data_IF_618422892553
#
_entry.id   IF_618422892553
#
_cell.length_a   1.000
_cell.length_b   1.000
_cell.length_c   1.000
_cell.angle_alpha   90.00
_cell.angle_beta   90.00
_cell.angle_gamma   90.00
#
_symmetry.space_group_name_H-M   'P 1'
#
loop_
_entity.id
_entity.type
_entity.pdbx_description
1 polymer ?
#
# COMPACT_ATOMS: atom_id res chain seq x y z
N UNK A 1 3.11 -9.09 11.06
CA UNK A 1 3.42 -8.39 9.41
C UNK A 1 4.02 -7.33 9.73
N UNK A 2 4.05 -6.35 10.29
CA UNK A 2 4.19 -5.01 10.36
C UNK A 2 5.88 -4.86 10.52
N UNK A 3 6.20 -6.20 11.45
CA UNK A 3 7.55 -6.48 11.68
C UNK A 3 8.42 -6.31 10.51
N UNK A 4 7.33 -7.35 9.73
CA UNK A 4 8.44 -8.10 8.25
C UNK A 4 8.84 -6.91 7.24
N UNK A 5 7.62 -5.49 7.31
CA UNK A 5 7.76 -5.06 6.28
C UNK A 5 8.68 -3.67 6.69
N UNK A 6 9.02 -3.35 8.40
CA UNK A 6 9.76 -2.50 8.53
C UNK A 6 11.43 -3.06 8.56
N UNK A 7 11.64 -4.25 8.80
CA UNK A 7 12.93 -4.25 8.58
C UNK A 7 13.11 -6.06 7.89
N UNK A 8 12.69 -7.05 8.42
CA UNK A 8 13.14 -8.34 7.75
C UNK A 8 13.13 -8.50 6.51
N UNK A 9 12.12 -8.02 5.40
CA UNK A 9 12.32 -7.68 4.12
C UNK A 9 13.12 -7.16 3.69
N UNK A 10 13.88 -6.29 4.08
CA UNK A 10 15.44 -5.44 3.91
C UNK A 10 16.61 -6.65 4.17
N UNK A 11 16.33 -7.24 4.98
CA UNK A 11 17.44 -8.16 5.63
C UNK A 11 17.44 -9.86 5.14
N UNK A 12 16.08 -9.65 4.06
CA UNK A 12 16.03 -10.65 3.52
C UNK A 12 17.43 -11.44 2.67
N UNK A 13 17.88 -12.69 2.37
CA UNK A 13 18.78 -13.09 1.67
C UNK A 13 18.68 -12.80 -0.10
N UNK A 14 17.32 -13.33 -0.43
CA UNK A 14 17.03 -12.70 -1.51
C UNK A 14 17.17 -11.07 -2.43
N UNK A 15 16.86 -10.24 -1.34
CA UNK A 15 17.22 -8.90 -1.42
C UNK A 15 18.40 -8.31 -1.47
N UNK A 16 19.65 -9.10 -0.44
CA UNK A 16 20.76 -8.75 0.08
C UNK A 16 21.90 -9.19 -0.96
N UNK A 17 21.13 -10.43 -1.63
CA UNK A 17 22.16 -11.23 -2.58
C UNK A 17 21.76 -10.47 -4.06
N UNK A 18 20.58 -10.46 -4.15
CA UNK A 18 20.23 -9.86 -5.49
C UNK A 18 20.45 -8.39 -5.86
N UNK A 19 21.24 -7.73 -5.15
CA UNK A 19 22.06 -6.44 -5.69
C UNK A 19 21.03 -5.10 -5.95
N UNK A 20 19.57 -5.40 -5.66
CA UNK A 20 18.55 -4.29 -6.05
C UNK A 20 18.87 -3.04 -5.83
N UNK A 21 18.45 -1.90 -6.28
CA UNK A 21 18.53 -0.69 -6.11
C UNK A 21 17.70 -0.06 -5.33
N UNK A 22 16.42 -0.66 -5.76
CA UNK A 22 14.81 -0.61 -5.65
C UNK A 22 14.04 -1.75 -4.91
N UNK A 23 13.28 -1.52 -4.09
CA UNK A 23 12.30 -2.23 -3.56
C UNK A 23 10.89 -1.82 -3.41
N UNK A 24 10.32 -2.49 -4.24
CA UNK A 24 8.44 -1.88 -4.43
C UNK A 24 7.72 -2.92 -4.13
N UNK A 25 6.60 -2.22 -3.03
CA UNK A 25 5.92 -3.75 -2.59
C UNK A 25 4.36 -3.62 -2.96
N UNK A 26 3.97 -4.30 -3.45
CA UNK A 26 2.22 -4.77 -3.57
C UNK A 26 1.97 -5.76 -2.72
N UNK A 27 0.77 -5.39 -2.26
CA UNK A 27 0.19 -6.51 -1.61
C UNK A 27 -0.79 -7.47 -2.31
N UNK A 28 -1.07 -8.54 -2.14
CA UNK A 28 -1.98 -9.77 -2.81
C UNK A 28 -3.27 -9.23 -3.36
N UNK A 29 -3.67 -8.19 -2.95
CA UNK A 29 -5.31 -7.43 -3.29
C UNK A 29 -5.05 -6.22 -3.38
N UNK A 30 -3.85 -6.25 -4.23
CA UNK A 30 -3.48 -4.55 -4.67
C UNK A 30 -3.18 -5.61 -6.50
N UNK A 31 -3.47 -4.01 -7.19
CA UNK A 31 -3.87 -4.22 -8.88
C UNK A 31 -3.70 -2.75 -9.33
N UNK A 32 -3.26 -2.83 -10.61
CA UNK A 32 -3.45 -1.34 -11.52
C UNK A 32 -4.41 -1.47 -12.75
N UNK A 33 -5.15 -0.12 -12.24
CA UNK A 33 -6.46 -0.05 -12.39
C UNK A 33 -6.11 0.65 -14.43
N UNK A 34 -4.87 0.38 -14.74
CA UNK A 34 -4.66 1.69 -16.60
C UNK A 34 -3.52 0.78 -16.22
N UNK A 35 -3.06 1.39 -17.84
CA UNK A 35 -1.23 1.40 -18.06
C UNK A 35 -0.63 2.00 -17.64
N UNK A 36 0.78 1.64 -16.85
CA UNK A 36 1.70 2.41 -16.41
C UNK A 36 2.91 3.10 -17.10
N UNK A 37 1.98 3.93 -17.96
CA UNK A 37 3.49 4.77 -19.19
C UNK A 37 4.73 4.72 -18.53
N UNK A 38 5.05 5.00 -17.47
CA UNK A 38 6.24 5.24 -17.22
C UNK A 38 6.64 4.48 -16.32
N UNK A 39 7.91 4.10 -16.43
CA UNK A 39 9.06 2.75 -15.55
C UNK A 39 8.66 3.46 -14.33
N UNK A 40 8.32 2.98 -13.43
CA UNK A 40 8.56 3.90 -11.88
C UNK A 40 9.87 3.82 -11.45
N UNK A 41 11.02 2.97 -11.48
CA UNK A 41 12.02 2.88 -11.18
C UNK A 41 13.08 4.03 -11.80
N UNK A 42 12.95 3.68 -12.99
CA UNK A 42 13.68 4.83 -13.60
C UNK A 42 13.53 5.96 -13.69
N UNK A 43 11.56 6.75 -13.36
CA UNK A 43 11.44 7.72 -12.82
C UNK A 43 12.48 8.05 -11.15
N UNK A 44 12.00 7.23 -10.38
CA UNK A 44 12.76 7.50 -9.47
C UNK A 44 14.58 7.71 -9.39
N UNK A 45 15.34 7.13 -10.11
CA UNK A 45 16.53 6.81 -10.72
C UNK A 45 16.75 8.53 -11.05
N UNK A 46 15.93 8.82 -11.75
CA UNK A 46 16.14 9.99 -12.97
C UNK A 46 16.14 11.68 -11.79
N UNK A 47 15.01 10.73 -11.19
CA UNK A 47 14.24 12.21 -10.04
C UNK A 47 15.44 12.22 -8.74
N UNK A 48 16.39 10.97 -8.66
CA UNK A 48 17.04 11.11 -7.01
C UNK A 48 16.48 10.64 -6.18
N UNK A 49 15.05 9.56 -6.12
CA UNK A 49 14.11 9.84 -5.15
C UNK A 49 14.89 8.86 -4.07
N UNK A 50 14.15 8.55 -3.24
CA UNK A 50 14.33 7.62 -1.78
C UNK A 50 13.70 7.12 -1.72
N UNK A 51 12.17 7.29 -1.52
CA UNK A 51 11.08 7.11 -1.32
C UNK A 51 9.53 7.77 -2.12
N UNK A 52 8.66 6.78 -3.13
CA UNK A 52 7.44 6.99 -3.23
C UNK A 52 5.91 6.00 -2.37
N UNK A 53 5.12 7.06 -2.45
CA UNK A 53 3.77 6.69 -1.72
C UNK A 53 2.59 7.31 -2.35
N UNK A 54 1.59 6.91 -2.46
CA UNK A 54 -0.14 6.98 -2.83
C UNK A 54 -0.70 7.00 -2.35
N UNK A 55 -0.56 6.85 -0.34
CA UNK A 55 -2.05 7.58 0.03
C UNK A 55 -1.28 7.65 1.79
N UNK A 56 -1.86 8.15 2.71
CA UNK A 56 -1.61 8.39 3.78
C UNK A 56 -3.08 8.31 4.75
N UNK A 57 -2.72 7.29 5.92
CA UNK A 57 -3.79 7.50 6.59
C UNK A 57 -3.74 8.13 8.37
N UNK A 58 -4.85 8.04 8.73
CA UNK A 58 -4.41 8.48 9.93
C UNK A 58 -4.35 7.93 11.42
N UNK A 59 -3.33 7.61 12.28
CA UNK A 59 -3.16 6.55 13.69
C UNK A 59 -2.36 6.90 14.50
N UNK A 60 -3.05 6.68 15.28
CA UNK A 60 -1.95 7.29 16.58
C UNK A 60 -0.75 6.90 16.87
N UNK A 61 0.22 7.71 17.06
CA UNK A 61 1.81 7.50 17.04
C UNK A 61 2.11 7.47 18.30
N UNK A 62 1.33 7.41 19.60
CA UNK A 62 1.34 7.89 20.84
C UNK A 62 2.37 6.25 21.42
N UNK A 63 2.29 5.10 20.69
CA UNK A 63 2.81 4.10 21.59
C UNK A 63 4.80 4.37 20.97
N UNK A 64 5.09 5.43 20.09
CA UNK A 64 5.94 5.13 19.06
C UNK A 64 7.13 6.46 19.89
N UNK A 65 6.39 6.98 20.55
CA UNK A 65 6.72 8.59 21.12
C UNK A 65 7.52 7.96 22.32
N UNK A 66 7.77 7.21 23.15
CA UNK A 66 9.59 7.78 23.99
C UNK A 66 10.45 6.83 22.79
N UNK A 67 10.70 6.69 21.57
CA UNK A 67 12.11 6.34 20.87
C UNK A 67 12.05 7.45 20.11
N UNK A 68 10.98 8.01 19.31
CA UNK A 68 10.79 9.08 18.75
C UNK A 68 11.36 10.58 19.11
N UNK A 69 11.34 10.53 20.56
CA UNK A 69 11.75 11.53 20.75
C UNK A 69 13.68 11.88 21.12
N UNK A 70 14.11 10.75 20.47
CA UNK A 70 15.73 10.37 20.56
C UNK A 70 16.06 10.96 19.30
N UNK A 71 15.60 11.11 18.08
CA UNK A 71 15.54 11.05 16.68
C UNK A 71 14.80 12.57 16.42
N UNK A 72 13.54 13.02 17.34
CA UNK A 72 13.26 14.04 16.43
C UNK A 72 12.71 15.14 17.77
N UNK A 73 12.88 16.32 17.71
CA UNK A 73 12.63 17.46 18.45
C UNK A 73 11.00 17.51 18.95
N UNK A 74 10.77 16.91 17.98
CA UNK A 74 8.65 17.26 17.88
C UNK A 74 8.31 15.27 17.65
N UNK A 75 7.77 14.93 18.40
CA UNK A 75 7.06 13.75 18.40
C UNK A 75 5.75 13.46 17.73
N UNK A 76 5.24 14.64 17.39
CA UNK A 76 4.05 14.79 16.24
C UNK A 76 4.79 14.66 14.34
N UNK A 77 4.72 13.63 14.08
CA UNK A 77 4.71 13.25 12.82
C UNK A 77 3.53 14.24 11.87
N UNK A 78 4.54 15.00 11.39
CA UNK A 78 3.95 15.94 10.46
C UNK A 78 3.42 15.52 9.69
N UNK A 79 3.42 14.15 8.97
CA UNK A 79 2.46 13.67 8.26
C UNK A 79 1.89 12.72 8.83
N UNK A 80 0.44 11.90 8.24
CA UNK A 80 -0.29 10.95 8.86
C UNK A 80 0.75 9.70 8.06
N UNK A 81 -0.02 8.75 8.66
CA UNK A 81 0.83 7.49 8.66
C UNK A 81 0.45 6.85 6.87
N UNK A 82 2.09 6.52 6.23
CA UNK A 82 1.84 6.19 4.96
C UNK A 82 1.30 5.10 4.82
N UNK A 83 -0.03 4.82 4.08
CA UNK A 83 -0.89 3.90 3.41
C UNK A 83 0.12 2.90 2.48
N UNK A 84 0.73 1.75 3.07
CA UNK A 84 2.42 1.16 2.64
C UNK A 84 1.56 0.25 1.84
N UNK A 85 0.41 -0.24 1.41
CA UNK A 85 0.48 -1.04 0.51
C UNK A 85 1.04 -1.21 -0.87
N UNK A 86 1.22 0.13 -0.80
CA UNK A 86 2.11 0.73 -2.10
C UNK A 86 2.98 1.80 -1.64
N UNK A 87 4.70 1.22 -2.02
CA UNK A 87 5.74 2.08 -1.48
C UNK A 87 6.62 1.77 -2.85
N UNK A 88 7.81 2.57 -3.05
CA UNK A 88 9.40 2.13 -3.42
C UNK A 88 10.29 2.73 -2.87
N UNK A 89 10.76 2.28 -2.49
CA UNK A 89 12.07 2.43 -1.66
C UNK A 89 13.62 2.66 -2.46
N UNK A 90 14.72 3.07 -1.82
CA UNK A 90 15.83 3.33 -2.24
C UNK A 90 16.77 2.01 -1.50
N UNK A 91 16.85 0.83 -1.03
CA UNK A 91 17.50 -0.29 -0.84
C UNK A 91 18.56 1.01 -0.04
N UNK A 92 19.65 1.32 -0.88
CA UNK A 92 20.57 2.28 -0.82
C UNK A 92 20.25 3.21 0.59
N UNK A 93 19.89 4.32 0.80
CA UNK A 93 18.90 4.88 1.55
C UNK A 93 18.83 4.01 2.78
N UNK A 94 18.03 3.25 3.04
CA UNK A 94 17.53 2.19 4.20
C UNK A 94 18.67 2.10 4.67
N UNK A 95 19.81 1.40 4.25
CA UNK A 95 21.17 0.77 4.33
C UNK A 95 22.07 1.79 5.30
N UNK A 96 22.15 2.93 4.05
CA UNK A 96 23.52 3.78 4.47
C UNK A 96 22.37 4.97 5.55
N UNK A 97 21.38 5.07 5.96
CA UNK A 97 20.93 6.08 6.59
C UNK A 97 21.05 5.69 7.73
N UNK A 98 21.94 6.04 9.22
CA UNK A 98 22.42 5.78 10.31
C UNK A 98 22.09 5.84 11.67
N UNK A 99 20.60 7.15 11.19
CA UNK A 99 19.58 7.65 12.35
C UNK A 99 18.62 6.63 11.75
N UNK A 100 18.28 6.30 10.35
CA UNK A 100 17.20 5.12 10.05
C UNK A 100 17.23 3.78 10.62
N UNK A 101 17.99 3.35 10.53
CA UNK A 101 19.10 1.96 10.81
C UNK A 101 18.64 2.00 12.60
N UNK A 102 19.32 3.14 13.42
CA UNK A 102 18.95 2.88 14.82
C UNK A 102 17.74 3.42 15.46
N UNK A 103 17.15 4.30 14.88
CA UNK A 103 15.32 4.28 14.69
C UNK A 103 14.92 2.58 14.83
N UNK A 104 15.01 1.95 13.94
CA UNK A 104 14.47 0.53 13.56
C UNK A 104 14.83 -0.28 14.35
N UNK A 105 16.47 -0.28 14.71
CA UNK A 105 16.67 -1.12 15.34
C UNK A 105 16.60 -1.06 16.91
N UNK A 106 16.10 0.15 17.66
CA UNK A 106 15.37 0.20 18.69
C UNK A 106 13.55 0.07 18.52
N UNK A 107 13.19 0.33 17.66
CA UNK A 107 12.02 -0.86 17.70
C UNK A 107 11.99 -1.74 18.19
N UNK A 108 13.33 -3.15 17.21
CA UNK A 108 12.92 -4.12 17.15
C UNK A 108 13.44 -4.60 18.56
N UNK A 109 14.45 -4.39 19.13
CA UNK A 109 15.46 -4.17 20.09
C UNK A 109 13.86 -4.16 21.44
N UNK A 110 13.52 -3.42 21.59
CA UNK A 110 12.08 -3.10 22.51
C UNK A 110 11.19 -3.88 22.29
N UNK A 111 11.09 -4.55 21.10
CA UNK A 111 9.83 -5.42 20.59
C UNK A 111 8.59 -4.54 20.71
N UNK A 112 8.54 -3.40 20.46
CA UNK A 112 8.08 -2.39 20.55
C UNK A 112 7.09 -2.66 19.58
N UNK A 113 7.10 -2.83 18.05
CA UNK A 113 5.60 -3.31 16.92
C UNK A 113 5.09 -4.28 17.62
N UNK A 114 5.91 -5.58 18.05
CA UNK A 114 5.07 -6.40 18.82
C UNK A 114 4.04 -5.94 19.47
N UNK A 115 4.49 -5.88 20.80
CA UNK A 115 3.71 -5.35 22.18
C UNK A 115 2.60 -4.66 21.89
N UNK A 116 2.67 -3.11 21.25
CA UNK A 116 1.95 -2.16 20.68
C UNK A 116 1.34 -1.67 19.35
N UNK A 117 1.23 -3.00 18.46
CA UNK A 117 0.78 -2.80 17.42
C UNK A 117 0.95 -1.87 16.18
N UNK A 118 2.72 -1.29 16.30
CA UNK A 118 2.37 -0.36 15.75
C UNK A 118 2.37 -0.70 14.10
N UNK A 119 1.49 -0.38 13.20
CA UNK A 119 1.54 -0.47 11.86
C UNK A 119 2.86 0.27 11.28
N UNK A 120 3.42 -0.60 10.18
CA UNK A 120 4.79 -0.38 9.28
C UNK A 120 4.33 1.15 8.70
N UNK A 121 3.22 1.68 8.18
CA UNK A 121 2.79 2.57 7.51
C UNK A 121 3.17 3.99 8.55
N UNK A 122 3.13 4.06 10.12
CA UNK A 122 3.42 4.80 10.84
C UNK A 122 5.24 4.91 11.35
N UNK A 123 5.70 3.63 10.87
CA UNK A 123 7.05 3.61 11.42
C UNK A 123 7.67 4.04 9.81
N UNK A 124 7.46 4.15 8.59
CA UNK A 124 7.94 4.39 7.32
C UNK A 124 7.33 5.70 7.64
N UNK A 125 6.53 6.51 7.59
CA UNK A 125 6.43 8.07 7.88
C UNK A 125 7.41 8.62 9.07
N UNK A 126 7.51 8.27 10.33
CA UNK A 126 8.58 8.26 10.84
C UNK A 126 10.02 8.14 10.70
N UNK A 127 10.68 7.10 9.51
CA UNK A 127 11.57 6.89 9.20
C UNK A 127 12.15 8.23 8.06
N UNK A 128 10.70 8.48 7.35
CA UNK A 128 11.27 9.99 6.67
C UNK A 128 11.41 11.18 7.04
N UNK A 129 10.62 11.25 8.54
CA UNK A 129 10.89 13.06 9.39
C UNK A 129 12.37 12.72 9.97
N UNK A 130 12.67 11.28 10.37
CA UNK A 130 14.21 11.14 11.34
C UNK A 130 15.27 11.57 10.00
N UNK A 131 15.57 11.36 8.86
CA UNK A 131 16.20 11.50 8.01
C UNK A 131 15.79 12.77 6.72
N UNK A 132 16.52 13.74 7.65
CA UNK A 132 16.05 15.45 6.82
C UNK A 132 16.53 15.51 5.53
N UNK A 133 17.85 14.20 4.48
CA UNK A 133 17.94 14.39 3.56
C UNK A 133 16.92 13.47 2.56
N UNK A 134 16.02 12.84 3.10
CA UNK A 134 15.71 11.78 2.50
C UNK A 134 14.84 12.53 1.38
N UNK A 135 14.62 12.12 0.13
CA UNK A 135 14.08 12.53 -1.52
C UNK A 135 12.66 12.00 -1.36
N UNK A 136 11.69 12.22 -1.39
CA UNK A 136 10.11 11.71 -1.15
C UNK A 136 9.23 12.31 -2.40
N UNK A 137 8.63 11.48 -2.72
CA UNK A 137 7.45 11.92 -3.73
C UNK A 137 6.14 11.44 -3.02
N UNK A 138 4.89 12.21 -2.64
CA UNK A 138 3.59 11.61 -3.16
C UNK A 138 3.03 11.69 -4.80
N UNK A 139 3.08 10.13 -4.91
CA UNK A 139 1.94 10.24 -6.36
C UNK A 139 1.13 9.50 -6.08
N UNK A 140 0.43 10.56 -7.47
CA UNK A 140 -1.06 10.07 -7.46
C UNK A 140 -1.58 9.66 -8.60
N UNK A 141 -0.37 9.74 -9.87
CA UNK A 141 -1.25 9.60 -11.39
C UNK A 141 -0.19 8.30 -11.21
N UNK A 142 0.04 7.08 -10.70
CA UNK A 142 0.13 5.56 -10.99
C UNK A 142 -1.05 5.04 -10.62
N UNK A 143 -1.81 4.62 -11.43
CA UNK A 143 -3.31 4.30 -11.69
C UNK A 143 -3.34 2.69 -10.86
N UNK A 144 -3.40 3.01 -9.53
CA UNK A 144 -3.38 1.88 -8.12
C UNK A 144 -4.50 1.59 -7.54
N UNK A 145 -5.09 0.41 -7.12
CA UNK A 145 -5.60 0.14 -6.14
C UNK A 145 -5.46 -0.62 -5.07
N UNK A 146 -5.85 -0.71 -3.94
CA UNK A 146 -6.11 -2.33 -3.20
C UNK A 146 -7.13 -1.95 -2.09
N UNK A 147 -7.56 -3.41 -2.04
CA UNK A 147 -9.16 -3.74 -1.29
C UNK A 147 -9.79 -2.98 -2.80
N UNK A 148 -10.92 -3.03 -2.01
CA UNK A 148 -12.76 -2.50 -2.33
C UNK A 148 -12.54 -0.27 -2.12
N UNK A 149 -11.58 -0.61 -0.97
CA UNK A 149 -10.95 0.70 -0.82
C UNK A 149 -10.48 1.56 -2.32
N UNK A 150 -11.31 2.06 -3.44
CA UNK A 150 -11.00 2.71 -4.45
C UNK A 150 -10.03 4.18 -3.87
N UNK A 151 -9.17 5.02 -3.97
CA UNK A 151 -9.12 5.55 -3.65
C UNK A 151 -9.40 7.53 -4.73
N UNK A 152 -10.27 8.25 -4.32
CA UNK A 152 -11.70 8.84 -5.29
C UNK A 152 -10.84 9.57 -6.08
N UNK A 153 -9.16 10.10 -6.15
CA UNK A 153 -8.75 10.64 -7.13
C UNK A 153 -8.76 10.68 -8.55
N UNK A 154 -8.38 9.17 -9.02
CA UNK A 154 -8.54 8.97 -10.21
C UNK A 154 -9.76 8.75 -10.84
N UNK A 155 -10.95 8.42 -10.03
CA UNK A 155 -12.14 7.52 -9.53
C UNK A 155 -13.38 8.14 -10.25
N UNK A 156 -13.64 9.53 -10.75
CA UNK A 156 -14.80 9.53 -11.75
C UNK A 156 -15.35 9.08 -13.35
N UNK A 157 -13.93 8.78 -13.83
CA UNK A 157 -13.96 8.02 -15.50
C UNK A 157 -14.22 6.99 -14.87
N UNK A 158 -13.29 6.27 -14.00
CA UNK A 158 -13.18 4.98 -14.09
C UNK A 158 -14.74 3.84 -13.23
N UNK A 159 -15.04 4.92 -12.11
CA UNK A 159 -16.12 4.37 -11.27
C UNK A 159 -17.66 4.63 -12.41
N UNK A 160 -17.53 5.61 -13.21
CA UNK A 160 -18.65 5.48 -14.37
C UNK A 160 -18.75 4.23 -15.15
N UNK A 161 -17.19 4.17 -15.49
CA UNK A 161 -17.04 3.10 -16.65
C UNK A 161 -17.27 1.72 -15.95
N UNK A 162 -16.81 1.49 -14.97
CA UNK A 162 -17.05 0.19 -13.63
C UNK A 162 -18.61 -0.06 -13.49
N UNK A 163 -19.36 1.42 -12.82
CA UNK A 163 -20.61 0.86 -12.95
C UNK A 163 -21.16 0.54 -13.76
N UNK A 164 -20.86 1.18 -15.28
CA UNK A 164 -22.26 1.05 -16.30
C UNK A 164 -21.16 -0.27 -16.80
N UNK A 165 -20.74 -1.39 -16.79
CA UNK A 165 -19.78 -2.10 -17.01
C UNK A 165 -20.72 -3.14 -15.79
N UNK A 166 -20.64 -2.97 -14.79
CA UNK A 166 -21.63 -3.97 -13.72
C UNK A 166 -22.65 -3.79 -13.60
N UNK A 167 -23.32 -2.57 -13.90
CA UNK A 167 -24.70 -3.06 -14.59
C UNK A 167 -25.10 -3.23 -15.37
N UNK A 168 -24.04 -3.65 -16.46
CA UNK A 168 -24.42 -4.09 -17.60
C UNK A 168 -24.36 -5.77 -17.31
N UNK A 169 -23.21 -6.28 -16.90
CA UNK A 169 -23.25 -7.44 -16.25
C UNK A 169 -23.92 -8.31 -14.77
N UNK A 170 -24.73 -7.13 -14.25
CA UNK A 170 -25.27 -7.81 -13.27
C UNK A 170 -27.01 -7.76 -13.80
N UNK A 171 -27.14 -6.52 -15.02
CA UNK A 171 -28.52 -6.85 -15.83
C UNK A 171 -28.68 -8.39 -16.71
N UNK A 172 -27.35 -8.97 -17.42
CA UNK A 172 -27.14 -9.71 -18.15
C UNK A 172 -27.39 -10.83 -16.71
N UNK A 173 -27.18 -11.12 -15.74
CA UNK A 173 -27.02 -11.98 -15.09
C UNK A 173 -28.58 -12.24 -14.43
N UNK A 174 -29.34 -11.32 -14.22
CA UNK A 174 -30.33 -10.78 -13.72
C UNK A 174 -31.80 -11.76 -15.29
N UNK A 175 -31.21 -11.23 -16.13
CA UNK A 175 -32.01 -11.88 -17.08
C UNK A 175 -31.84 -13.30 -17.15
N UNK A 176 -30.55 -13.65 -17.60
CA UNK A 176 -30.26 -15.77 -17.29
C UNK A 176 -31.19 -16.14 -16.11
N UNK A 177 -30.97 -15.50 -14.85
CA UNK A 177 -32.04 -15.84 -13.81
C UNK A 177 -33.40 -15.81 -13.96
N UNK A 178 -33.81 -14.86 -14.87
CA UNK A 178 -35.41 -15.19 -15.05
C UNK A 178 -35.89 -15.89 -15.87
N UNK A 179 -35.15 -16.21 -17.20
CA UNK A 179 -35.00 -17.22 -18.06
C UNK A 179 -35.02 -18.85 -17.24
N UNK A 180 -34.34 -18.68 -16.40
CA UNK A 180 -34.16 -20.10 -15.65
C UNK A 180 -35.13 -20.53 -14.32
N UNK A 181 -36.14 -19.12 -14.03
CA UNK A 181 -36.98 -18.66 -13.10
C UNK A 181 -38.18 -19.33 -14.33
N UNK A 182 -38.67 -18.65 -14.86
CA UNK A 182 -39.53 -19.18 -16.10
C UNK A 182 -39.51 -20.72 -16.44
N UNK A 183 -38.21 -21.00 -16.97
CA UNK A 183 -37.86 -22.96 -17.15
C UNK A 183 -38.55 -23.75 -15.75
N UNK A 184 -38.12 -23.09 -15.18
CA UNK A 184 -38.01 -24.35 -13.76
C UNK A 184 -40.02 -23.96 -13.44
N UNK A 185 -40.74 -22.90 -13.57
CA UNK A 185 -42.17 -22.87 -14.27
C UNK A 185 -42.71 -24.03 -14.85
N UNK A 186 -42.16 -23.66 -16.17
CA UNK A 186 -42.27 -24.95 -17.02
C UNK A 186 -42.55 -25.72 -16.80
N UNK A 187 -41.04 -26.60 -16.51
CA UNK A 187 -41.03 -27.94 -16.13
C UNK A 187 -42.16 -28.80 -14.89
N UNK A 188 -42.26 -27.07 -14.19
CA UNK A 188 -43.27 -27.98 -13.22
C UNK A 188 -44.74 -28.26 -13.44
N UNK A 189 -45.03 -27.58 -14.70
CA UNK A 189 -46.78 -28.03 -15.07
C UNK A 189 -46.24 -29.34 -16.18
N UNK A 190 -44.87 -29.75 -16.16
CA UNK A 190 -45.05 -31.16 -17.17
C UNK A 190 -44.50 -32.23 -15.87
N UNK A 191 -45.18 -32.31 -14.88
CA UNK A 191 -45.29 -33.61 -14.04
C UNK A 191 -47.07 -33.54 -14.19
N UNK A 192 -46.49 -34.67 -15.44
CA UNK A 192 -47.23 -36.32 -15.74
C UNK A 192 -48.41 -36.47 -15.00
N UNK A 193 -49.23 -36.57 -16.56
CA UNK A 193 -50.37 -37.36 -17.09
C UNK A 193 -50.39 -39.03 -16.76
#
# INVERSE_FOLDING_TARGET
MCRFWIYDVFYHPAIRRGNYEYLMRMDDDSYFMDTVEKDIFLYMNNRKLDYIYRSSYSEPTTPMQPILRRFLKNTILSRSCIYNNFFVIRLKWYYESKRVKSFVHELIEDDLILREYIGEGCVHSAMLEIDNQVKVEYVTNIPYGHNFHLMPLGYFKILFRFAKTFEKEMNKFCQQLTVLRGARGVLKRIKIS
#
